data_IF_060855616843
#
_entry.id   IF_060855616843
#
_cell.length_a   1.000
_cell.length_b   1.000
_cell.length_c   1.000
_cell.angle_alpha   90.00
_cell.angle_beta   90.00
_cell.angle_gamma   90.00
#
_symmetry.space_group_name_H-M   'P 1'
#
loop_
_entity.id
_entity.type
_entity.pdbx_description
1 polymer ?
#
# COMPACT_ATOMS: atom_id res chain seq x y z
N UNK A 1 16.51 10.49 42.95
CA UNK A 1 16.35 11.41 42.30
C UNK A 1 17.38 11.23 40.57
N UNK A 2 16.08 10.84 39.98
CA UNK A 2 16.80 10.12 38.29
C UNK A 2 16.35 11.20 37.42
N UNK A 3 17.05 11.84 36.88
CA UNK A 3 17.06 13.07 35.78
C UNK A 3 16.40 12.10 34.50
N UNK A 4 15.28 12.04 34.24
CA UNK A 4 15.03 11.63 32.79
C UNK A 4 15.43 12.54 31.72
N UNK A 5 16.18 12.01 31.26
CA UNK A 5 16.99 13.15 29.70
C UNK A 5 15.69 12.45 28.72
N UNK A 6 15.02 13.56 28.31
CA UNK A 6 14.12 13.63 27.17
C UNK A 6 15.16 13.99 26.03
N UNK A 7 15.57 13.11 25.48
CA UNK A 7 16.45 13.35 24.14
C UNK A 7 15.19 13.60 22.70
N UNK A 8 15.09 15.15 22.69
CA UNK A 8 14.40 16.23 21.79
C UNK A 8 14.76 15.59 20.58
N UNK A 9 14.36 15.29 19.71
CA UNK A 9 15.03 14.74 18.41
C UNK A 9 14.41 16.03 17.37
N UNK A 10 15.08 16.86 17.17
CA UNK A 10 15.39 18.11 16.44
C UNK A 10 14.95 17.85 14.87
N UNK A 11 14.16 17.46 14.92
CA UNK A 11 13.39 17.38 13.29
C UNK A 11 14.04 18.85 12.34
N UNK A 12 15.42 18.68 12.23
CA UNK A 12 15.43 19.40 10.83
C UNK A 12 14.51 19.87 9.64
N UNK A 13 13.69 20.46 9.77
CA UNK A 13 12.71 20.66 8.58
C UNK A 13 13.55 22.03 7.55
N UNK A 14 14.06 21.08 6.45
CA UNK A 14 14.28 21.83 5.37
C UNK A 14 13.43 22.46 4.16
N UNK A 15 12.96 23.99 4.19
CA UNK A 15 12.42 24.46 3.42
C UNK A 15 13.36 24.54 1.96
N UNK A 16 12.77 23.74 1.04
CA UNK A 16 13.26 23.87 -0.53
C UNK A 16 12.39 24.24 -0.95
N UNK A 17 12.09 25.88 -1.39
CA UNK A 17 11.36 26.23 -2.69
C UNK A 17 12.35 26.03 -3.79
N UNK A 18 11.63 25.71 -4.76
CA UNK A 18 12.03 25.19 -6.02
C UNK A 18 12.12 26.75 -6.77
N UNK A 19 13.74 27.26 -7.18
CA UNK A 19 13.70 27.90 -7.73
C UNK A 19 14.52 27.56 -8.95
N UNK A 20 13.72 27.42 -10.02
CA UNK A 20 14.73 26.64 -11.22
C UNK A 20 15.92 27.91 -11.73
N UNK A 21 17.06 26.72 -11.17
CA UNK A 21 18.26 27.04 -11.98
C UNK A 21 18.40 25.85 -13.12
N UNK A 22 18.86 26.21 -14.34
CA UNK A 22 19.16 25.08 -15.53
C UNK A 22 20.67 24.67 -15.27
N UNK A 23 20.12 23.39 -15.32
CA UNK A 23 21.46 22.64 -15.16
C UNK A 23 22.17 21.80 -13.76
N UNK A 24 21.37 21.55 -12.80
CA UNK A 24 21.56 20.99 -11.67
C UNK A 24 20.80 19.36 -11.62
N UNK A 25 21.60 18.57 -10.97
CA UNK A 25 21.51 17.18 -10.80
C UNK A 25 20.16 17.22 -10.16
N UNK A 26 18.72 17.07 -9.97
CA UNK A 26 17.75 17.31 -8.81
C UNK A 26 18.36 15.82 -7.62
N UNK A 27 18.27 16.36 -6.41
CA UNK A 27 18.42 15.27 -5.48
C UNK A 27 17.28 14.13 -5.79
N UNK A 28 17.67 12.78 -5.56
CA UNK A 28 16.86 11.56 -6.00
C UNK A 28 15.41 11.85 -5.15
N UNK A 29 15.06 12.90 -3.89
CA UNK A 29 13.95 12.50 -2.78
C UNK A 29 13.27 13.81 -3.36
N UNK A 30 13.88 14.78 -4.41
CA UNK A 30 12.56 15.68 -4.86
C UNK A 30 11.62 15.07 -6.33
N UNK A 31 12.57 14.11 -7.03
CA UNK A 31 11.99 13.03 -7.78
C UNK A 31 10.76 12.54 -7.63
N UNK A 32 10.71 11.70 -6.50
CA UNK A 32 9.35 11.03 -6.28
C UNK A 32 8.36 11.96 -5.65
N UNK A 33 8.49 12.92 -5.29
CA UNK A 33 7.37 13.34 -5.32
C UNK A 33 6.92 14.31 -6.69
N UNK A 34 7.80 14.22 -7.97
CA UNK A 34 7.28 14.59 -9.05
C UNK A 34 5.96 13.86 -9.49
N UNK A 35 5.87 12.24 -8.93
CA UNK A 35 4.83 11.91 -10.07
C UNK A 35 3.42 11.99 -9.39
N UNK A 36 3.42 12.09 -8.08
CA UNK A 36 2.18 12.52 -7.23
C UNK A 36 1.93 13.97 -8.03
N UNK A 37 0.93 13.67 -9.06
CA UNK A 37 0.19 15.02 -9.47
C UNK A 37 -1.33 14.85 -8.78
N UNK A 38 -1.15 15.87 -8.81
CA UNK A 38 -2.72 16.31 -8.13
C UNK A 38 -3.46 17.74 -8.56
N UNK A 39 -4.66 17.07 -9.22
CA UNK A 39 -5.93 18.21 -9.63
C UNK A 39 -6.84 18.36 -8.79
N UNK A 40 -7.10 19.76 -8.56
CA UNK A 40 -8.70 20.00 -7.74
C UNK A 40 -9.32 20.76 -8.85
N UNK A 41 -10.11 20.36 -9.90
CA UNK A 41 -10.69 20.90 -10.61
C UNK A 41 -10.20 21.80 -11.51
N UNK A 42 -10.30 23.17 -11.13
CA UNK A 42 -10.11 24.49 -12.08
C UNK A 42 -9.09 25.68 -11.30
N UNK A 43 -8.64 24.86 -9.62
CA UNK A 43 -8.27 25.52 -8.88
C UNK A 43 -6.74 26.19 -9.15
N UNK A 44 -5.70 26.81 -8.86
CA UNK A 44 -4.42 26.86 -8.80
C UNK A 44 -3.97 26.10 -7.98
N UNK A 45 -2.08 25.11 -8.30
CA UNK A 45 -2.30 23.62 -7.86
C UNK A 45 -0.44 24.73 -7.17
N UNK A 46 -0.57 24.39 -5.96
CA UNK A 46 1.00 24.60 -5.17
C UNK A 46 1.36 23.52 -4.42
N UNK A 47 2.67 23.50 -4.47
CA UNK A 47 3.12 21.99 -3.84
C UNK A 47 4.73 22.60 -2.58
N UNK A 48 4.37 21.30 -2.02
CA UNK A 48 5.44 21.55 -0.85
C UNK A 48 5.95 20.23 -0.77
N UNK A 49 7.37 20.35 -0.10
CA UNK A 49 8.15 18.80 -0.10
C UNK A 49 8.66 18.98 1.86
N UNK A 50 8.33 18.10 2.52
CA UNK A 50 9.11 18.11 3.52
C UNK A 50 9.44 16.56 4.31
N UNK A 51 10.83 16.44 4.87
CA UNK A 51 11.54 15.63 5.38
C UNK A 51 11.55 14.87 6.62
N UNK A 52 11.75 14.32 7.40
CA UNK A 52 11.67 13.24 9.02
C UNK A 52 12.21 12.28 8.69
N UNK A 53 13.31 11.93 9.77
CA UNK A 53 13.64 10.35 9.93
C UNK A 53 12.93 10.01 11.22
N UNK A 54 12.93 9.13 11.36
CA UNK A 54 12.49 8.31 12.65
C UNK A 54 13.54 7.02 12.67
N UNK A 55 14.24 6.75 13.72
CA UNK A 55 15.68 6.21 14.47
C UNK A 55 14.29 4.33 14.24
N UNK A 56 15.02 3.63 13.82
CA UNK A 56 14.54 2.19 13.99
C UNK A 56 14.43 2.06 15.72
N UNK A 57 12.91 1.62 15.97
CA UNK A 57 13.23 0.98 17.49
C UNK A 57 12.45 -0.09 17.79
N UNK A 58 12.48 -0.78 18.86
CA UNK A 58 10.89 -1.80 18.66
C UNK A 58 9.63 -1.42 18.21
N UNK A 59 8.91 -0.45 18.70
CA UNK A 59 8.22 0.21 18.66
C UNK A 59 7.48 -0.03 17.13
N UNK A 60 6.50 -0.23 16.54
CA UNK A 60 6.02 -0.23 15.35
C UNK A 60 5.54 1.52 15.35
N UNK A 61 5.81 2.01 13.92
CA UNK A 61 6.32 3.30 13.26
C UNK A 61 4.69 3.32 12.42
N UNK A 62 4.16 4.25 13.41
CA UNK A 62 2.28 4.27 12.62
C UNK A 62 2.48 5.14 12.00
N UNK A 63 1.97 5.21 10.90
CA UNK A 63 2.16 6.47 10.04
C UNK A 63 0.66 6.84 9.22
N UNK A 64 0.33 8.19 9.34
CA UNK A 64 -1.29 8.56 8.96
C UNK A 64 -1.30 9.76 8.35
N UNK A 65 -1.18 10.02 7.02
CA UNK A 65 -1.19 11.09 6.24
C UNK A 65 -2.24 12.30 6.30
N UNK A 66 -3.60 11.71 7.04
CA UNK A 66 -4.94 12.50 7.44
C UNK A 66 -5.65 11.96 6.57
N UNK A 67 -6.79 13.27 6.40
CA UNK A 67 -8.06 12.89 5.87
C UNK A 67 -8.06 12.21 4.45
N UNK A 68 -7.42 13.41 3.50
CA UNK A 68 -7.05 13.21 2.17
C UNK A 68 -5.54 12.98 1.68
N UNK A 69 -5.25 11.90 1.80
CA UNK A 69 -3.61 11.31 0.90
C UNK A 69 -3.38 9.87 1.31
N UNK A 70 -2.07 9.57 0.77
CA UNK A 70 -1.42 8.17 0.40
C UNK A 70 0.03 7.84 0.89
N UNK A 71 -0.05 6.35 1.67
CA UNK A 71 1.08 6.03 1.74
C UNK A 71 1.90 5.18 0.93
N UNK A 72 3.28 5.48 0.62
CA UNK A 72 4.11 4.55 -0.13
C UNK A 72 5.21 4.41 0.73
N UNK A 73 5.09 2.78 1.12
CA UNK A 73 6.25 2.31 1.85
C UNK A 73 7.46 1.03 0.67
N UNK A 74 8.45 2.04 0.73
CA UNK A 74 9.71 1.03 -0.01
C UNK A 74 10.80 0.56 0.66
N UNK A 75 11.18 -0.40 0.23
CA UNK A 75 13.37 -0.76 0.78
C UNK A 75 13.48 0.56 0.87
N UNK A 76 14.85 0.94 2.38
CA UNK A 76 15.14 1.90 2.31
C UNK A 76 16.94 1.41 2.36
N UNK A 77 17.71 2.22 2.53
CA UNK A 77 19.37 1.93 2.58
C UNK A 77 19.54 1.94 3.74
N UNK A 78 19.12 2.93 4.89
CA UNK A 78 19.16 3.33 6.25
C UNK A 78 18.82 2.17 7.12
N UNK A 79 19.69 2.85 8.50
CA UNK A 79 19.57 2.03 9.33
C UNK A 79 18.19 2.59 10.44
N UNK A 80 17.66 3.46 9.82
CA UNK A 80 16.05 3.95 10.10
C UNK A 80 14.86 4.43 8.81
N UNK A 81 14.12 5.03 9.58
CA UNK A 81 13.22 5.17 8.63
C UNK A 81 13.09 6.53 7.86
N UNK A 82 13.63 6.87 6.68
CA UNK A 82 13.37 8.17 6.17
C UNK A 82 11.28 8.78 5.45
N UNK A 83 11.74 9.72 5.71
CA UNK A 83 10.01 9.91 5.61
C UNK A 83 10.04 11.01 4.62
N UNK A 84 8.99 11.14 3.61
CA UNK A 84 9.58 12.55 2.62
C UNK A 84 7.89 12.13 2.83
N UNK A 85 7.01 13.77 2.87
CA UNK A 85 5.77 14.31 2.18
C UNK A 85 5.68 15.26 1.44
N UNK A 86 4.99 14.41 0.55
CA UNK A 86 4.57 15.46 -0.67
C UNK A 86 3.53 16.13 -0.20
N UNK A 87 3.24 17.43 -0.50
CA UNK A 87 1.99 18.20 -0.15
C UNK A 87 1.88 19.02 -1.53
N UNK A 88 0.04 18.57 -1.74
CA UNK A 88 -0.68 19.51 -2.77
C UNK A 88 -1.13 20.40 -2.27
N UNK A 89 -1.44 21.11 -2.66
CA UNK A 89 -2.63 22.27 -2.09
C UNK A 89 -3.34 23.29 -3.53
N UNK A 90 -4.67 23.18 -3.45
CA UNK A 90 -5.65 24.14 -4.52
C UNK A 90 -5.88 24.81 -3.78
N UNK A 91 -5.98 26.10 -4.62
CA UNK A 91 -7.26 27.56 -4.18
C UNK A 91 -7.17 28.37 -5.43
N UNK A 92 -8.22 28.91 -5.45
CA UNK A 92 -8.58 30.50 -6.14
C UNK A 92 -7.76 30.81 -7.26
N UNK A 93 -6.27 31.16 -6.42
CA UNK A 93 -5.04 31.76 -6.74
C UNK A 93 -3.94 30.75 -6.30
N UNK A 94 -2.29 31.24 -6.96
CA UNK A 94 -1.61 30.49 -6.75
C UNK A 94 -0.68 29.96 -5.52
N UNK A 95 -0.55 31.94 -4.98
CA UNK A 95 -0.83 32.44 -3.97
C UNK A 95 -0.87 31.72 -2.17
N UNK A 96 -2.44 31.89 -2.29
CA UNK A 96 -3.52 30.57 -1.68
C UNK A 96 -3.10 29.51 -1.65
N UNK A 97 -2.86 28.94 -2.42
CA UNK A 97 -2.80 27.19 -2.60
C UNK A 97 -1.31 27.29 -2.16
N UNK A 98 -0.01 28.39 -2.02
CA UNK A 98 1.37 27.76 -1.61
C UNK A 98 1.51 28.44 0.10
N UNK A 99 0.27 29.26 0.54
CA UNK A 99 -0.10 29.12 2.02
C UNK A 99 -0.09 27.84 2.05
N UNK A 100 -1.23 27.40 1.56
CA UNK A 100 -2.06 26.26 2.34
C UNK A 100 -1.06 25.16 2.69
N UNK A 101 -0.29 24.97 1.33
CA UNK A 101 0.69 24.30 1.23
C UNK A 101 2.18 24.11 2.13
N UNK A 102 2.40 25.49 2.23
CA UNK A 102 3.21 25.89 3.64
C UNK A 102 2.96 25.86 4.88
N UNK A 103 1.59 25.57 5.09
CA UNK A 103 1.11 25.71 6.37
C UNK A 103 1.40 24.47 7.10
N UNK A 104 1.22 23.12 5.95
CA UNK A 104 1.46 21.73 6.18
C UNK A 104 2.97 21.99 6.82
N UNK A 105 2.47 20.37 7.67
CA UNK A 105 3.93 20.07 8.71
C UNK A 105 3.94 18.69 9.11
N UNK A 106 5.01 17.77 8.60
CA UNK A 106 5.25 16.63 9.24
C UNK A 106 5.18 16.89 10.74
N UNK A 107 4.87 15.97 11.59
CA UNK A 107 4.75 16.08 13.25
C UNK A 107 5.57 14.47 13.03
N UNK A 108 6.31 14.28 13.90
CA UNK A 108 7.19 13.34 14.60
C UNK A 108 6.74 13.32 15.88
N UNK A 109 6.23 12.20 16.56
CA UNK A 109 6.09 12.24 18.03
C UNK A 109 6.55 10.94 18.58
N UNK A 110 7.53 10.36 18.89
CA UNK A 110 8.02 9.17 19.03
C UNK A 110 8.12 8.50 17.87
N UNK A 111 7.22 7.45 17.57
CA UNK A 111 7.10 6.37 17.06
C UNK A 111 6.04 6.56 15.73
N UNK A 112 5.28 8.17 15.75
CA UNK A 112 4.04 8.52 15.45
C UNK A 112 4.22 9.45 14.44
N UNK A 113 3.67 8.97 13.01
CA UNK A 113 3.57 10.16 11.67
C UNK A 113 2.68 10.70 11.39
N UNK A 114 2.25 12.08 11.31
CA UNK A 114 1.15 12.56 10.89
C UNK A 114 1.55 14.05 10.29
N UNK A 115 0.95 14.69 9.52
CA UNK A 115 1.01 15.53 8.67
C UNK A 115 -0.33 16.53 9.75
N UNK A 116 -0.05 17.98 9.86
CA UNK A 116 -1.03 18.77 10.82
C UNK A 116 -1.13 20.05 9.70
N UNK A 117 -1.52 21.18 10.17
CA UNK A 117 -2.04 22.54 9.18
C UNK A 117 -2.66 22.33 8.19
N UNK A 118 -3.64 20.99 7.74
CA UNK A 118 -4.38 21.22 6.56
C UNK A 118 -5.83 20.74 7.17
N UNK A 119 -6.05 20.82 8.29
CA UNK A 119 -7.59 20.74 8.73
C UNK A 119 -8.52 21.70 8.22
N UNK A 120 -9.56 20.53 8.04
CA UNK A 120 -10.85 21.88 7.12
C UNK A 120 -10.33 22.27 5.99
N UNK A 121 -9.19 21.90 5.38
CA UNK A 121 -9.20 22.02 3.90
C UNK A 121 -9.38 21.10 2.43
N UNK A 122 -10.17 21.47 2.17
CA UNK A 122 -11.11 20.72 0.81
C UNK A 122 -10.25 20.43 -0.26
N UNK A 123 -9.21 21.31 -0.87
CA UNK A 123 -8.20 20.66 -1.39
C UNK A 123 -6.85 20.72 -1.20
N UNK A 124 -6.48 19.82 -0.72
CA UNK A 124 -5.34 19.64 0.02
C UNK A 124 -5.28 17.89 -0.04
N UNK A 125 -4.09 17.32 -0.75
CA UNK A 125 -3.87 16.23 -0.68
C UNK A 125 -2.14 16.01 -0.42
N UNK A 126 -1.43 14.62 0.57
CA UNK A 126 -0.42 14.33 1.26
C UNK A 126 0.06 13.00 0.89
N UNK A 127 0.75 12.99 0.22
CA UNK A 127 1.80 11.05 0.17
C UNK A 127 2.89 11.23 1.02
N UNK A 128 2.87 10.47 1.80
CA UNK A 128 4.01 10.28 2.48
C UNK A 128 4.29 8.96 2.04
N UNK A 129 5.86 9.01 1.67
CA UNK A 129 6.63 8.12 1.05
C UNK A 129 7.36 7.54 2.25
N UNK A 130 7.74 6.20 2.74
CA UNK A 130 8.43 5.85 3.85
C UNK A 130 9.57 4.77 3.46
N UNK A 131 10.62 5.37 3.47
CA UNK A 131 11.59 4.24 2.96
C UNK A 131 12.29 3.83 4.39
N UNK A 132 12.21 1.88 4.45
CA UNK A 132 11.79 1.57 5.45
C UNK A 132 12.96 0.42 5.46
N UNK A 133 14.00 0.22 6.87
CA UNK A 133 14.96 -0.19 6.78
C UNK A 133 14.45 -1.96 7.19
N UNK A 134 15.37 -2.75 6.39
CA UNK A 134 15.12 -4.02 7.15
C UNK A 134 14.34 -4.62 8.03
N UNK A 135 13.64 -5.30 8.25
CA UNK A 135 12.75 -5.92 9.30
C UNK A 135 12.16 -4.58 10.01
N UNK A 136 11.47 -3.81 9.20
CA UNK A 136 11.03 -3.01 9.46
C UNK A 136 9.33 -3.11 10.61
N UNK A 137 8.79 -2.25 11.35
CA UNK A 137 7.59 -2.64 12.08
C UNK A 137 6.37 -1.37 11.63
N UNK A 138 5.49 -1.39 10.87
CA UNK A 138 4.46 -0.30 10.06
C UNK A 138 2.77 -0.74 10.03
N UNK A 139 2.69 0.74 10.90
CA UNK A 139 1.22 0.61 10.86
C UNK A 139 0.50 1.97 10.05
N UNK A 140 0.38 1.27 8.79
CA UNK A 140 -0.05 3.01 7.65
C UNK A 140 -1.33 2.50 7.50
N UNK A 141 -2.12 3.75 7.55
CA UNK A 141 -3.32 3.76 7.58
C UNK A 141 -3.78 4.76 6.71
N UNK A 142 -4.93 5.37 6.01
CA UNK A 142 -5.47 5.94 5.17
C UNK A 142 -6.87 6.17 5.20
N UNK A 143 -7.50 7.49 5.23
CA UNK A 143 -9.16 7.54 4.76
C UNK A 143 -9.65 7.50 3.73
N UNK A 144 -8.46 8.52 2.99
CA UNK A 144 -9.06 8.54 1.32
C UNK A 144 -7.48 8.60 0.66
N UNK A 145 -7.21 7.64 0.07
CA UNK A 145 -5.96 7.27 -0.87
C UNK A 145 -5.44 6.14 -0.70
N UNK A 146 -4.65 5.74 -1.48
CA UNK A 146 -3.65 4.65 -1.94
C UNK A 146 -2.56 4.29 -0.37
N UNK A 147 -2.65 3.14 0.03
CA UNK A 147 -1.03 2.54 0.39
C UNK A 147 -0.67 1.50 -0.69
N UNK A 148 0.95 2.15 -0.65
CA UNK A 148 1.48 0.90 -1.81
C UNK A 148 2.98 0.37 -1.43
N UNK A 149 2.75 -0.79 -1.18
CA UNK A 149 4.31 -1.57 -0.23
C UNK A 149 5.00 -2.12 -1.27
N UNK A 150 6.37 -1.71 -1.15
CA UNK A 150 7.17 -2.05 -2.36
C UNK A 150 8.38 -2.50 -1.69
N UNK A 151 8.92 -4.09 -1.80
CA UNK A 151 9.94 -4.45 -1.78
C UNK A 151 10.60 -4.44 -0.79
N UNK A 152 9.87 -4.76 0.25
CA UNK A 152 10.20 -4.82 2.00
C UNK A 152 9.72 -6.30 2.46
N UNK A 153 10.60 -6.33 2.98
CA UNK A 153 10.61 -7.52 4.48
C UNK A 153 10.24 -7.59 5.54
N UNK A 154 9.57 -6.45 6.28
CA UNK A 154 9.37 -6.40 7.38
C UNK A 154 7.81 -6.74 7.72
N UNK A 155 7.22 -6.15 8.94
CA UNK A 155 6.07 -6.70 9.50
C UNK A 155 5.22 -4.76 9.47
N UNK A 156 4.15 -5.42 8.04
CA UNK A 156 3.54 -4.10 8.06
C UNK A 156 1.94 -4.48 7.88
N UNK A 157 1.33 -3.51 9.31
CA UNK A 157 0.00 -3.45 8.64
C UNK A 157 -0.96 -2.23 7.92
N UNK A 158 -1.24 -2.67 6.60
CA UNK A 158 -2.00 -1.77 5.79
C UNK A 158 -3.58 -1.97 6.22
N UNK A 159 -4.18 -0.31 6.54
CA UNK A 159 -5.14 -0.16 6.31
C UNK A 159 -5.93 0.97 5.38
N UNK A 160 -7.08 1.12 4.55
CA UNK A 160 -7.14 1.96 3.72
C UNK A 160 -8.80 1.91 4.05
N UNK A 161 -9.73 2.89 3.71
CA UNK A 161 -11.28 2.96 4.05
C UNK A 161 -11.98 3.36 2.60
N UNK A 162 -11.02 3.84 2.36
CA UNK A 162 -11.49 4.47 0.78
C UNK A 162 -10.16 4.52 -0.17
N UNK A 163 -9.85 3.31 -0.59
CA UNK A 163 -8.20 3.77 -1.69
C UNK A 163 -7.79 1.90 -1.83
N UNK A 164 -6.95 2.14 -2.88
CA UNK A 164 -6.40 0.66 -3.40
C UNK A 164 -5.43 0.57 -2.10
N UNK A 165 -4.91 -0.74 -1.94
CA UNK A 165 -4.07 -1.17 -1.67
C UNK A 165 -3.01 -2.29 -2.24
N UNK A 166 -1.80 -1.72 -2.73
CA UNK A 166 -1.11 -2.55 -3.89
C UNK A 166 0.35 -3.23 -2.63
N UNK A 167 0.67 -4.47 -2.72
CA UNK A 167 1.68 -4.87 -2.37
C UNK A 167 2.06 -5.59 -3.86
N UNK A 168 3.80 -5.37 -3.31
CA UNK A 168 4.56 -5.74 -4.80
C UNK A 168 5.73 -6.05 -4.25
N UNK A 169 6.26 -7.33 -4.56
CA UNK A 169 7.63 -8.52 -3.83
C UNK A 169 7.85 -8.16 -2.98
N UNK A 170 6.70 -8.14 -1.81
CA UNK A 170 6.58 -8.33 -0.24
C UNK A 170 7.30 -10.04 0.54
N UNK A 171 8.13 -9.69 1.13
CA UNK A 171 8.78 -11.20 1.60
C UNK A 171 8.35 -11.25 3.19
N UNK A 172 7.80 -10.29 3.63
CA UNK A 172 7.66 -9.88 5.02
C UNK A 172 6.68 -10.40 5.67
N UNK A 173 5.56 -10.21 6.97
CA UNK A 173 4.56 -10.43 6.76
C UNK A 173 3.81 -9.15 6.91
N UNK A 174 2.55 -9.66 5.53
CA UNK A 174 1.51 -8.03 5.55
C UNK A 174 0.26 -8.19 6.21
N UNK A 175 -0.14 -7.39 6.50
CA UNK A 175 -1.95 -7.58 6.49
C UNK A 175 -2.73 -6.11 6.23
N UNK A 176 -3.14 -6.96 4.64
CA UNK A 176 -3.62 -5.54 4.31
C UNK A 176 -5.38 -5.33 4.85
N UNK A 177 -6.03 -4.80 4.64
CA UNK A 177 -7.41 -4.77 4.88
C UNK A 177 -8.01 -3.18 4.64
N UNK A 178 -8.78 -3.16 3.21
CA UNK A 178 -9.44 -2.57 2.61
C UNK A 178 -11.06 -2.31 2.95
N UNK A 179 -11.59 -1.49 3.57
CA UNK A 179 -13.22 -1.74 3.59
C UNK A 179 -14.29 -1.13 2.16
N UNK A 180 -13.65 0.18 1.57
CA UNK A 180 -13.72 0.46 -0.02
C UNK A 180 -12.70 0.46 -1.01
N UNK A 181 -12.20 -0.78 -1.69
CA UNK A 181 -11.18 -0.74 -2.54
C UNK A 181 -10.44 -1.81 -3.16
N UNK A 182 -9.75 -1.96 -4.24
CA UNK A 182 -8.99 -2.60 -4.62
C UNK A 182 -8.23 -2.89 -4.05
N UNK A 183 -7.85 -4.63 -3.62
CA UNK A 183 -6.04 -5.39 -3.15
C UNK A 183 -5.53 -5.75 -4.16
N UNK A 184 -4.71 -5.31 -4.27
CA UNK A 184 -2.94 -6.00 -5.71
C UNK A 184 -1.85 -6.69 -4.66
N UNK A 185 -2.26 -8.29 -5.07
CA UNK A 185 -0.61 -8.62 -4.40
C UNK A 185 0.23 -9.34 -5.86
N UNK A 186 1.38 -9.11 -5.81
CA UNK A 186 2.32 -9.54 -6.97
C UNK A 186 3.21 -9.63 -6.82
N UNK A 187 3.89 -11.22 -6.63
CA UNK A 187 5.09 -11.22 -6.39
C UNK A 187 5.02 -12.99 -5.96
N UNK A 188 6.48 -13.41 -5.18
CA UNK A 188 6.67 -15.06 -5.47
C UNK A 188 6.45 -15.73 -3.94
N UNK A 189 6.46 -14.42 -2.99
CA UNK A 189 6.70 -15.20 -1.27
C UNK A 189 5.78 -14.13 -0.27
N UNK A 190 6.17 -14.18 1.17
CA UNK A 190 5.60 -13.02 1.94
C UNK A 190 4.65 -14.14 2.74
N UNK A 191 4.57 -13.42 4.05
CA UNK A 191 2.98 -14.37 4.60
C UNK A 191 1.89 -13.18 4.90
N UNK A 192 1.60 -12.99 3.85
CA UNK A 192 0.12 -12.49 3.31
C UNK A 192 -1.17 -12.82 3.61
N UNK A 193 -1.79 -11.55 4.27
CA UNK A 193 -2.90 -11.86 4.94
C UNK A 193 -3.81 -10.68 4.24
N UNK A 194 -4.83 -10.30 3.28
CA UNK A 194 -5.60 -9.13 2.71
C UNK A 194 -6.92 -9.75 2.49
N UNK A 195 -7.89 -8.37 3.13
CA UNK A 195 -9.12 -8.74 2.76
C UNK A 195 -9.82 -7.37 2.78
N UNK A 196 -10.79 -7.28 1.64
CA UNK A 196 -11.87 -6.48 1.65
C UNK A 196 -12.78 -6.69 1.27
N UNK A 197 -13.63 -5.48 2.13
CA UNK A 197 -15.29 -5.33 2.36
C UNK A 197 -16.16 -5.37 1.22
N UNK A 198 -15.56 -4.48 0.24
CA UNK A 198 -16.05 -3.75 -1.11
C UNK A 198 -14.99 -3.42 -2.12
N UNK A 199 -14.88 -4.38 -3.34
CA UNK A 199 -13.60 -4.37 -4.08
C UNK A 199 -13.28 -5.24 -4.36
N UNK A 200 -12.26 -5.67 -5.41
CA UNK A 200 -11.61 -6.79 -5.67
C UNK A 200 -10.51 -7.02 -5.29
N UNK A 201 -10.20 -8.24 -5.78
CA UNK A 201 -8.72 -8.95 -5.05
C UNK A 201 -7.96 -9.30 -6.15
N UNK A 202 -6.71 -8.98 -6.71
CA UNK A 202 -5.85 -9.42 -7.67
C UNK A 202 -5.06 -10.03 -7.46
N UNK A 203 -4.84 -10.94 -7.48
CA UNK A 203 -3.21 -11.80 -7.40
C UNK A 203 -2.66 -12.59 -8.14
N UNK A 204 -1.20 -11.74 -8.80
CA UNK A 204 -0.30 -12.51 -9.48
C UNK A 204 0.83 -13.38 -9.36
N UNK A 205 0.48 -14.33 -9.01
CA UNK A 205 1.52 -15.07 -8.48
C UNK A 205 3.30 -15.66 -9.62
N UNK A 206 4.23 -14.86 -8.77
CA UNK A 206 5.45 -15.25 -10.19
C UNK A 206 6.21 -16.00 -9.60
N UNK A 207 7.15 -16.49 -10.44
CA UNK A 207 7.73 -17.99 -10.02
C UNK A 207 6.75 -18.87 -10.18
N UNK A 208 7.57 -20.09 -9.69
CA UNK A 208 6.90 -21.42 -9.72
C UNK A 208 6.37 -22.18 -8.58
N UNK A 209 6.74 -21.18 -7.43
CA UNK A 209 6.26 -21.39 -6.17
C UNK A 209 6.15 -20.01 -4.93
N UNK A 210 5.24 -20.57 -3.89
CA UNK A 210 5.13 -19.15 -3.50
C UNK A 210 6.02 -19.37 -1.87
N UNK A 211 6.71 -18.50 -1.56
CA UNK A 211 7.75 -19.23 0.15
C UNK A 211 6.61 -18.46 0.69
N UNK A 212 6.17 -19.00 1.74
CA UNK A 212 5.40 -18.65 3.18
C UNK A 212 3.99 -18.74 2.69
N UNK A 213 3.10 -17.84 3.41
CA UNK A 213 1.57 -18.28 2.97
C UNK A 213 0.76 -17.10 2.28
N UNK A 214 -0.04 -17.20 1.88
CA UNK A 214 -1.08 -15.97 1.37
C UNK A 214 -2.49 -16.55 1.56
N UNK A 215 -3.02 -15.35 1.92
CA UNK A 215 -4.27 -15.58 2.55
C UNK A 215 -5.20 -14.31 1.80
N UNK A 216 -5.86 -14.35 1.00
CA UNK A 216 -6.78 -13.01 0.44
C UNK A 216 -8.58 -13.36 0.63
N UNK A 217 -8.99 -12.80 0.99
CA UNK A 217 -10.56 -12.77 1.14
C UNK A 217 -11.40 -11.45 0.67
N UNK A 218 -12.13 -11.77 -0.53
CA UNK A 218 -12.99 -10.44 -0.61
C UNK A 218 -14.20 -10.77 -0.25
N UNK A 219 -15.03 -10.08 0.51
CA UNK A 219 -16.61 -10.20 0.76
C UNK A 219 -17.36 -9.61 -0.45
N UNK A 220 -17.66 -8.53 -1.06
CA UNK A 220 -18.33 -8.38 -1.90
C UNK A 220 -17.04 -7.80 -3.36
N UNK A 221 -16.57 -8.04 -4.24
CA UNK A 221 -15.74 -7.77 -5.05
C UNK A 221 -15.55 -9.62 -6.05
N UNK A 222 -15.41 -9.07 -7.51
CA UNK A 222 -14.40 -9.88 -7.98
C UNK A 222 -12.81 -10.07 -7.25
N UNK A 223 -12.41 -11.72 -7.81
CA UNK A 223 -11.36 -12.59 -7.48
C UNK A 223 -10.45 -12.89 -8.65
N UNK A 224 -9.20 -12.05 -8.86
CA UNK A 224 -8.72 -12.64 -10.28
C UNK A 224 -7.54 -12.80 -9.43
N UNK A 225 -6.87 -14.73 -10.43
CA UNK A 225 -6.02 -14.67 -10.07
C UNK A 225 -5.17 -15.03 -11.47
N UNK A 226 -3.95 -14.53 -11.58
CA UNK A 226 -2.31 -15.22 -12.42
C UNK A 226 -1.91 -16.19 -11.85
N UNK A 227 -1.55 -17.03 -12.71
CA UNK A 227 -0.72 -18.21 -12.26
C UNK A 227 0.09 -18.84 -13.13
N UNK A 228 1.14 -19.34 -13.52
CA UNK A 228 1.94 -19.75 -14.32
C UNK A 228 1.37 -21.27 -14.37
N UNK A 229 1.46 -21.64 -15.65
CA UNK A 229 1.18 -23.48 -15.96
C UNK A 229 2.11 -24.09 -15.09
N UNK A 230 3.43 -24.10 -14.73
CA UNK A 230 4.13 -24.65 -13.91
C UNK A 230 4.42 -23.95 -12.21
N UNK A 231 3.56 -23.48 -11.96
CA UNK A 231 3.37 -23.35 -10.44
C UNK A 231 3.10 -24.35 -9.63
N UNK A 232 4.03 -25.07 -8.70
CA UNK A 232 3.75 -26.10 -8.40
C UNK A 232 3.46 -25.76 -6.64
N UNK A 233 3.10 -25.06 -5.41
CA UNK A 233 2.80 -24.73 -4.40
C UNK A 233 1.33 -25.03 -4.61
N UNK A 234 0.80 -25.38 -4.17
CA UNK A 234 -0.99 -25.71 -3.61
C UNK A 234 -1.77 -24.17 -3.64
N UNK A 235 -2.70 -24.02 -4.55
CA UNK A 235 -3.74 -22.95 -4.16
C UNK A 235 -4.74 -23.29 -4.30
N UNK A 236 -5.36 -22.79 -3.23
CA UNK A 236 -6.73 -23.20 -2.90
C UNK A 236 -7.66 -21.67 -3.43
N UNK A 237 -8.96 -21.78 -4.17
CA UNK A 237 -9.59 -20.83 -4.43
C UNK A 237 -11.27 -21.03 -4.14
N UNK A 238 -11.89 -20.31 -3.30
CA UNK A 238 -13.66 -20.96 -3.11
C UNK A 238 -14.12 -19.42 -2.91
N UNK A 239 -15.03 -19.76 -3.64
CA UNK A 239 -16.57 -18.61 -3.91
C UNK A 239 -18.09 -19.51 -3.25
N UNK A 240 -18.81 -18.47 -3.46
CA UNK A 240 -20.19 -18.58 -3.18
C UNK A 240 -20.52 -19.76 -4.69
N UNK A 241 -21.50 -20.47 -4.37
CA UNK A 241 -21.95 -21.49 -5.37
C UNK A 241 -22.55 -20.45 -6.31
N UNK A 242 -23.23 -19.58 -6.53
CA UNK A 242 -23.68 -18.27 -7.32
C UNK A 242 -22.30 -17.89 -8.45
N UNK A 243 -21.09 -17.69 -7.59
CA UNK A 243 -20.48 -16.74 -8.27
C UNK A 243 -19.80 -17.61 -9.54
N UNK A 244 -20.35 -16.69 -10.88
CA UNK A 244 -19.55 -16.73 -11.84
C UNK A 244 -17.56 -17.30 -11.84
N UNK A 245 -17.65 -18.09 -12.78
CA UNK A 245 -16.16 -18.56 -12.78
C UNK A 245 -16.11 -18.33 -14.54
N UNK A 246 -14.56 -17.61 -14.74
CA UNK A 246 -14.47 -17.42 -15.71
C UNK A 246 -12.56 -17.80 -15.57
N UNK A 247 -12.01 -19.41 -16.10
CA UNK A 247 -11.22 -19.88 -16.04
C UNK A 247 -10.38 -20.00 -17.26
N UNK A 248 -9.44 -19.54 -17.83
CA UNK A 248 -8.73 -20.01 -18.81
C UNK A 248 -7.21 -20.65 -19.01
N UNK A 249 -7.11 -21.08 -17.83
CA UNK A 249 -5.73 -21.76 -17.86
C UNK A 249 -6.01 -23.45 -18.01
N UNK A 250 -5.26 -24.29 -18.03
CA UNK A 250 -5.63 -25.41 -18.53
C UNK A 250 -5.82 -26.52 -17.11
N UNK A 251 -5.40 -26.17 -16.14
CA UNK A 251 -6.37 -27.14 -14.90
C UNK A 251 -7.31 -27.19 -14.54
N UNK A 252 -8.27 -26.13 -15.13
CA UNK A 252 -9.06 -25.73 -15.23
C UNK A 252 -10.27 -26.41 -15.43
N UNK A 253 -9.98 -27.48 -16.98
CA UNK A 253 -10.59 -28.45 -17.40
C UNK A 253 -11.31 -29.73 -16.35
N UNK A 254 -10.78 -30.16 -15.57
CA UNK A 254 -11.26 -31.45 -14.97
C UNK A 254 -11.49 -31.55 -13.22
N UNK A 255 -11.35 -30.26 -12.77
CA UNK A 255 -11.54 -29.69 -11.11
C UNK A 255 -12.87 -28.93 -10.75
N UNK A 256 -13.33 -28.39 -11.70
CA UNK A 256 -14.49 -27.59 -11.16
C UNK A 256 -15.45 -28.23 -10.02
N UNK A 257 -15.75 -28.64 -8.69
CA UNK A 257 -16.93 -29.47 -8.29
C UNK A 257 -17.81 -28.65 -8.29
N UNK A 258 -19.01 -28.75 -9.14
CA UNK A 258 -20.63 -28.51 -8.74
C UNK A 258 -21.12 -29.22 -8.26
N UNK A 259 -20.86 -29.79 -7.20
CA UNK A 259 -21.14 -30.42 -6.86
C UNK A 259 -22.57 -30.10 -5.60
N UNK A 260 -23.46 -30.62 -4.55
CA UNK A 260 -24.52 -30.21 -3.72
C UNK A 260 -23.72 -29.32 -2.41
N UNK A 261 -22.76 -28.91 -3.09
CA UNK A 261 -21.89 -28.42 -1.91
C UNK A 261 -22.69 -26.51 -2.14
N UNK A 262 -22.51 -26.05 -1.09
CA UNK A 262 -22.86 -24.66 -0.80
C UNK A 262 -21.78 -23.72 -1.32
N UNK A 263 -20.70 -23.98 -1.21
CA UNK A 263 -19.30 -22.90 -2.22
C UNK A 263 -18.64 -23.87 -3.29
N UNK A 264 -18.26 -23.45 -4.42
CA UNK A 264 -17.25 -23.99 -5.63
C UNK A 264 -15.94 -23.80 -4.86
N UNK A 265 -15.09 -24.64 -5.01
CA UNK A 265 -13.81 -24.98 -4.49
C UNK A 265 -13.04 -25.31 -6.10
N UNK A 266 -12.00 -24.97 -5.93
CA UNK A 266 -10.61 -25.65 -7.01
C UNK A 266 -9.36 -25.56 -6.33
N UNK A 267 -8.58 -26.28 -6.55
CA UNK A 267 -7.36 -26.66 -6.11
C UNK A 267 -6.14 -26.85 -7.40
N UNK A 268 -5.19 -26.13 -7.25
CA UNK A 268 -4.43 -25.76 -8.40
C UNK A 268 -2.76 -26.24 -7.81
N UNK A 269 -2.05 -26.66 -8.37
CA UNK A 269 -0.75 -27.23 -7.80
C UNK A 269 -0.78 -28.28 -7.45
N UNK A 270 0.48 -28.92 -6.88
CA UNK A 270 0.58 -30.23 -6.47
C UNK A 270 1.15 -30.31 -4.86
N UNK A 271 1.97 -28.99 -4.27
CA UNK A 271 2.42 -29.26 -3.34
C UNK A 271 1.38 -28.41 -2.17
N UNK A 272 1.60 -28.39 -0.81
CA UNK A 272 0.68 -28.39 0.19
C UNK A 272 0.62 -26.96 -0.15
N UNK A 273 -1.03 -26.61 0.23
CA UNK A 273 -2.06 -25.37 0.21
C UNK A 273 -0.93 -23.89 0.72
N UNK A 274 -0.59 -23.31 0.17
CA UNK A 274 0.33 -22.11 1.12
C UNK A 274 -0.50 -20.75 0.33
N UNK A 275 -1.66 -21.16 -0.63
CA UNK A 275 -2.11 -19.69 -1.10
C UNK A 275 -4.13 -20.35 -1.33
N UNK A 276 -4.48 -19.07 -0.54
CA UNK A 276 -5.83 -19.73 -0.47
C UNK A 276 -6.59 -18.06 -0.49
N UNK A 277 -7.19 -17.87 -1.40
CA UNK A 277 -8.33 -17.06 -1.85
C UNK A 277 -9.72 -17.38 -2.24
N UNK A 278 -10.24 -16.36 -1.52
CA UNK A 278 -12.08 -16.19 -1.49
C UNK A 278 -12.71 -15.58 -2.15
N UNK A 279 -13.69 -15.36 -2.35
CA UNK A 279 -14.97 -14.51 -2.45
C UNK A 279 -15.85 -14.92 -2.06
N UNK A 280 -16.96 -14.19 -1.30
CA UNK A 280 -18.40 -14.71 -1.15
C UNK A 280 -19.03 -14.01 -2.38
N UNK A 281 -19.08 -12.52 -2.74
CA UNK A 281 -19.95 -12.08 -3.67
C UNK A 281 -19.24 -11.42 -4.48
N UNK A 282 -18.73 -11.98 -5.83
CA UNK A 282 -18.14 -11.71 -6.64
C UNK A 282 -17.66 -12.84 -7.90
N UNK A 283 -17.46 -12.49 -9.17
CA UNK A 283 -17.07 -13.82 -9.49
C UNK A 283 -15.46 -14.23 -9.83
N UNK A 284 -15.14 -15.26 -10.43
CA UNK A 284 -13.83 -16.05 -10.02
C UNK A 284 -12.94 -15.87 -11.43
N UNK A 285 -12.07 -15.02 -11.78
CA UNK A 285 -11.26 -14.87 -13.14
C UNK A 285 -9.78 -16.04 -13.34
N UNK A 286 -9.59 -16.86 -13.18
CA UNK A 286 -8.35 -17.44 -13.50
C UNK A 286 -7.44 -17.17 -14.76
N UNK A 287 -6.36 -16.95 -15.06
CA UNK A 287 -5.77 -16.06 -16.21
C UNK A 287 -4.31 -17.26 -16.19
N UNK A 288 -3.50 -16.94 -17.02
CA UNK A 288 -1.95 -17.34 -16.87
C UNK A 288 -0.98 -16.30 -16.58
N UNK A 289 -0.01 -16.82 -16.13
CA UNK A 289 0.67 -15.49 -15.47
C UNK A 289 1.64 -15.80 -16.79
N UNK A 290 2.14 -14.58 -17.36
CA UNK A 290 3.47 -14.93 -17.97
C UNK A 290 5.00 -14.40 -17.24
#
# INVERSE_FOLDING_TARGET
MTINSAIAVVALVTLTSPTQRPGGTVPLEAADCSRFQSSFGTDEVATAVQQASVPMSADTLDVDPGGNGGVRIQRGSGAGYSITACIAAGSETRADAQRVADAARIEVNGNRVRVSGLANVRHANVHLIVEAPSGAQIDAKTVNGPISIHDVDGSITARATNGPIGLVNVTGAVRALASNGPISVSGSGGNIDVETQNGPISVDLKGTQWAGELQARAQNGPLSLKVADDFTSGVEISSSRRSPWNCRIAACGSQVSAGDQPSRSLRLGTGSVVVKLSTVNGPVTLANGR
#
